data_IF_589819741030
#
_entry.id   IF_589819741030
#
_cell.length_a   1.000
_cell.length_b   1.000
_cell.length_c   1.000
_cell.angle_alpha   90.00
_cell.angle_beta   90.00
_cell.angle_gamma   90.00
#
_symmetry.space_group_name_H-M   'P 1'
#
loop_
_entity.id
_entity.type
_entity.pdbx_description
1 polymer ?
#
# COMPACT_ATOMS: atom_id res chain seq x y z
N UNK A 1 -25.31 21.76 -37.10
CA UNK A 1 -26.32 21.47 -35.81
C UNK A 1 -26.74 20.16 -35.30
N UNK A 2 -25.01 19.69 -35.24
CA UNK A 2 -25.05 19.02 -33.71
C UNK A 2 -25.78 18.04 -32.54
N UNK A 3 -26.01 16.90 -33.19
CA UNK A 3 -26.20 16.12 -31.95
C UNK A 3 -25.37 14.76 -32.32
N UNK A 4 -24.18 14.82 -32.15
CA UNK A 4 -23.15 13.86 -32.35
C UNK A 4 -21.88 13.38 -31.54
N UNK A 5 -21.70 14.73 -30.80
CA UNK A 5 -20.25 14.98 -29.58
C UNK A 5 -20.22 14.52 -28.33
N UNK A 6 -21.37 14.05 -27.66
CA UNK A 6 -21.46 13.83 -26.49
C UNK A 6 -21.75 11.76 -26.30
N UNK A 7 -21.57 10.96 -27.59
CA UNK A 7 -22.13 9.72 -27.29
C UNK A 7 -20.71 9.20 -27.50
N UNK A 8 -19.51 9.70 -27.52
CA UNK A 8 -18.21 9.19 -27.85
C UNK A 8 -17.25 9.21 -26.54
N UNK A 9 -17.60 9.96 -25.55
CA UNK A 9 -16.57 10.08 -24.23
C UNK A 9 -16.78 8.78 -23.30
N UNK A 10 -18.22 8.37 -23.78
CA UNK A 10 -18.51 7.09 -22.62
C UNK A 10 -17.95 5.24 -22.56
N UNK A 11 -16.61 5.79 -23.55
CA UNK A 11 -15.61 4.40 -23.74
C UNK A 11 -14.84 4.26 -23.49
N UNK A 12 -14.41 3.69 -22.21
CA UNK A 12 -13.28 3.07 -21.46
C UNK A 12 -12.58 3.78 -20.06
N UNK A 13 -14.05 3.73 -19.26
CA UNK A 13 -14.57 3.83 -18.18
C UNK A 13 -14.02 2.63 -17.12
N UNK A 14 -12.33 2.16 -16.82
CA UNK A 14 -12.33 1.00 -15.96
C UNK A 14 -13.69 0.59 -14.85
N UNK A 15 -13.96 -0.44 -15.15
CA UNK A 15 -15.39 -0.91 -13.89
C UNK A 15 -14.82 -0.81 -12.49
N UNK A 16 -15.88 0.38 -12.20
CA UNK A 16 -15.68 0.09 -10.46
C UNK A 16 -15.72 -1.28 -9.72
N UNK A 17 -14.45 -1.27 -8.84
CA UNK A 17 -13.89 -2.28 -8.08
C UNK A 17 -15.61 -2.69 -7.47
N UNK A 18 -16.13 -3.75 -7.23
CA UNK A 18 -16.86 -4.44 -6.30
C UNK A 18 -16.02 -4.42 -5.15
N UNK A 19 -17.21 -3.28 -3.94
CA UNK A 19 -16.38 -2.84 -2.67
C UNK A 19 -16.41 -1.25 -2.79
N UNK A 20 -16.49 -0.77 -3.57
CA UNK A 20 -16.51 0.57 -3.76
C UNK A 20 -15.06 1.35 -3.09
N UNK A 21 -14.84 2.09 -2.12
CA UNK A 21 -13.63 3.15 -1.95
C UNK A 21 -12.21 2.20 -1.06
N UNK A 22 -13.51 1.97 -0.05
CA UNK A 22 -12.56 0.60 0.82
C UNK A 22 -11.98 -0.48 0.14
N UNK A 23 -12.96 -1.11 -0.77
CA UNK A 23 -12.36 -1.85 -1.38
C UNK A 23 -11.32 -2.23 -2.26
N UNK A 24 -11.10 -0.42 -3.34
CA UNK A 24 -10.56 -0.01 -3.78
C UNK A 24 -8.79 0.35 -2.87
N UNK A 25 -9.17 0.26 -2.11
CA UNK A 25 -8.36 0.40 -1.05
C UNK A 25 -7.15 -0.83 -0.10
N UNK A 26 -8.14 -1.85 -0.89
CA UNK A 26 -7.86 -3.17 -0.29
C UNK A 26 -7.11 -3.83 -1.29
N UNK A 27 -7.21 -3.74 -2.37
CA UNK A 27 -7.16 -3.93 -3.95
C UNK A 27 -5.19 -3.28 -3.97
N UNK A 28 -5.24 -2.29 -3.82
CA UNK A 28 -4.27 -1.17 -3.65
C UNK A 28 -3.24 -1.54 -2.71
N UNK A 29 -3.71 -1.92 -1.29
CA UNK A 29 -3.16 -2.60 -0.47
C UNK A 29 -2.00 -3.83 -0.80
N UNK A 30 -2.61 -4.57 -1.49
CA UNK A 30 -2.18 -6.02 -1.66
C UNK A 30 -1.23 -5.66 -3.03
N UNK A 31 -1.69 -4.72 -3.95
CA UNK A 31 -0.53 -4.52 -5.39
C UNK A 31 0.70 -3.38 -4.29
N UNK A 32 0.53 -2.99 -3.14
CA UNK A 32 1.17 -2.37 -3.12
C UNK A 32 2.34 -3.69 -1.69
N UNK A 33 1.55 -4.39 -0.96
CA UNK A 33 2.41 -5.74 -0.10
C UNK A 33 3.17 -6.52 -1.07
N UNK A 34 2.72 -6.87 -2.41
CA UNK A 34 3.31 -7.69 -3.70
C UNK A 34 4.22 -6.75 -3.90
N UNK A 35 5.11 -5.41 -4.22
CA UNK A 35 5.97 -4.98 -4.63
C UNK A 35 6.85 -4.91 -3.27
N UNK A 36 6.27 -4.92 -1.98
CA UNK A 36 7.00 -4.82 -0.69
C UNK A 36 7.59 -6.58 -0.39
N UNK A 37 7.03 -7.06 -0.77
CA UNK A 37 7.82 -8.62 -0.79
C UNK A 37 8.48 -8.95 -1.80
N UNK A 38 7.94 -8.20 -2.79
CA UNK A 38 9.14 -8.61 -3.95
C UNK A 38 10.31 -7.85 -3.68
N UNK A 39 10.93 -6.57 -3.42
CA UNK A 39 11.76 -5.99 -2.85
C UNK A 39 12.56 -6.56 -1.53
N UNK A 40 12.07 -7.35 -0.67
CA UNK A 40 12.23 -8.07 0.33
C UNK A 40 13.07 -9.41 -0.26
N UNK A 41 12.60 -9.86 -1.52
CA UNK A 41 13.00 -10.98 -1.41
C UNK A 41 14.19 -10.92 -2.46
N UNK A 42 14.46 -9.82 -3.12
CA UNK A 42 15.93 -9.77 -3.95
C UNK A 42 16.65 -8.54 -2.57
N UNK A 43 17.92 -9.12 -2.52
CA UNK A 43 18.93 -8.73 -1.85
C UNK A 43 19.76 -7.25 -2.67
N UNK A 44 19.35 -7.60 -3.75
CA UNK A 44 20.18 -6.07 -4.51
C UNK A 44 19.06 -5.16 -4.35
N UNK A 45 17.61 -5.29 -4.65
CA UNK A 45 16.91 -4.17 -4.86
C UNK A 45 16.91 -3.92 -3.31
N UNK A 46 17.43 -4.68 -1.70
CA UNK A 46 16.69 -4.23 -0.23
C UNK A 46 18.18 -3.30 -0.35
N UNK A 47 19.45 -4.10 -0.67
CA UNK A 47 20.46 -3.01 -0.61
C UNK A 47 20.42 -1.58 -1.19
N UNK A 48 20.13 -1.56 -2.50
CA UNK A 48 19.48 -0.41 -2.86
C UNK A 48 18.39 0.79 -1.98
N UNK A 49 17.63 -0.08 -0.88
CA UNK A 49 16.82 0.33 -0.43
C UNK A 49 17.09 1.54 0.87
N UNK A 50 18.32 1.11 1.21
CA UNK A 50 18.80 1.71 2.79
C UNK A 50 19.53 3.06 2.41
N UNK A 51 18.15 4.34 2.18
CA UNK A 51 19.01 5.69 2.16
C UNK A 51 18.42 6.06 3.56
N UNK A 52 19.62 6.57 4.44
CA UNK A 52 19.31 7.37 5.44
C UNK A 52 19.25 8.55 5.66
N UNK A 53 17.80 8.67 5.58
CA UNK A 53 16.74 10.53 5.83
C UNK A 53 18.12 11.26 6.35
N UNK A 54 18.33 12.43 5.73
CA UNK A 54 19.65 13.32 6.64
C UNK A 54 18.93 14.46 6.86
N UNK A 55 18.91 15.63 7.64
CA UNK A 55 18.37 16.44 7.90
C UNK A 55 16.91 16.59 8.49
N UNK A 56 16.35 18.07 7.84
CA UNK A 56 14.96 17.82 9.21
C UNK A 56 13.42 17.15 8.71
N UNK A 57 14.21 15.95 8.09
CA UNK A 57 13.34 14.87 7.44
C UNK A 57 13.27 13.88 8.38
N UNK A 58 14.50 13.77 9.43
CA UNK A 58 15.21 12.99 10.35
C UNK A 58 14.60 13.17 11.73
N UNK A 59 13.69 12.62 12.42
CA UNK A 59 13.48 11.88 14.11
C UNK A 59 14.45 12.59 14.60
N UNK A 60 15.20 13.73 14.67
CA UNK A 60 16.23 14.00 15.81
C UNK A 60 16.38 13.98 17.07
N UNK A 61 15.25 12.98 17.77
CA UNK A 61 14.67 12.71 19.35
C UNK A 61 14.88 11.27 19.42
N UNK A 62 14.55 10.59 18.65
CA UNK A 62 14.60 8.94 18.93
C UNK A 62 15.49 8.18 18.02
N UNK A 63 16.01 7.48 18.63
CA UNK A 63 17.14 6.46 18.31
C UNK A 63 16.33 5.41 17.10
N UNK A 64 16.96 5.46 15.57
CA UNK A 64 17.04 4.55 14.55
C UNK A 64 17.45 5.27 13.62
N UNK A 65 18.27 4.58 12.59
CA UNK A 65 18.59 5.24 11.53
C UNK A 65 17.16 4.99 10.64
N UNK A 66 16.58 6.25 10.22
CA UNK A 66 15.49 6.93 9.78
C UNK A 66 15.83 6.69 8.23
N UNK A 67 14.78 5.28 7.64
CA UNK A 67 15.39 5.03 6.32
C UNK A 67 14.15 5.17 5.25
N UNK A 68 14.82 5.99 4.57
CA UNK A 68 13.45 6.14 3.07
C UNK A 68 13.93 4.75 2.47
N UNK A 69 13.42 4.18 1.44
CA UNK A 69 13.19 3.85 0.73
C UNK A 69 12.39 4.10 -0.85
N UNK A 70 13.08 3.42 -1.68
CA UNK A 70 12.78 3.24 -3.14
C UNK A 70 11.18 2.21 -3.27
N UNK A 71 11.20 1.36 -2.12
CA UNK A 71 9.64 0.64 -2.23
C UNK A 71 8.91 1.69 -1.17
N UNK A 72 9.03 2.44 -0.46
CA UNK A 72 7.84 3.56 0.57
C UNK A 72 7.92 3.99 -0.83
N UNK A 73 8.80 4.89 -1.58
CA UNK A 73 8.53 5.90 -2.42
C UNK A 73 7.20 5.14 -3.86
N UNK A 74 7.55 4.11 -4.26
CA UNK A 74 6.79 2.94 -5.59
C UNK A 74 5.59 2.49 -4.56
N UNK A 75 5.34 2.06 -3.82
CA UNK A 75 4.45 1.69 -3.06
C UNK A 75 3.14 2.84 -2.88
N UNK A 76 3.79 4.00 -2.20
CA UNK A 76 2.94 5.26 -2.02
C UNK A 76 2.14 5.69 -3.23
N UNK A 77 3.53 5.36 -4.31
CA UNK A 77 2.54 5.90 -5.86
C UNK A 77 1.74 4.72 -6.58
N UNK A 78 2.25 3.80 -6.25
CA UNK A 78 1.18 2.55 -6.23
C UNK A 78 -0.10 3.14 -5.96
N UNK A 79 -0.02 3.40 -4.96
CA UNK A 79 -1.58 3.01 -4.17
C UNK A 79 -2.06 4.56 -4.55
N UNK A 80 -1.34 5.39 -4.75
CA UNK A 80 -2.08 6.73 -5.55
C UNK A 80 -2.89 6.69 -7.22
N UNK A 81 -1.92 5.77 -7.85
CA UNK A 81 -2.22 5.60 -9.04
C UNK A 81 -3.37 4.88 -9.37
N UNK A 82 -3.67 4.04 -8.41
CA UNK A 82 -4.61 2.63 -8.69
C UNK A 82 -5.69 3.20 -7.93
N UNK A 83 -5.89 3.71 -6.88
CA UNK A 83 -7.00 4.78 -6.39
C UNK A 83 -7.81 6.14 -7.90
N UNK A 84 -6.79 6.96 -7.93
CA UNK A 84 -6.79 7.62 -8.82
C UNK A 84 -7.62 7.23 -10.26
N UNK A 85 -6.67 5.70 -10.94
CA UNK A 85 -7.82 5.63 -12.07
C UNK A 85 -8.68 4.68 -11.71
N UNK A 86 -9.46 4.41 -10.24
CA UNK A 86 -10.96 4.06 -10.65
C UNK A 86 -11.61 5.71 -9.81
N UNK A 87 -11.28 6.28 -9.13
CA UNK A 87 -11.72 7.55 -8.76
C UNK A 87 -11.02 8.73 -9.15
N UNK A 88 -10.77 9.26 -10.03
CA UNK A 88 -10.56 10.59 -10.72
C UNK A 88 -10.65 11.77 -9.91
N UNK A 89 -11.50 11.75 -9.34
CA UNK A 89 -12.04 12.75 -7.90
C UNK A 89 -11.05 12.57 -7.07
N UNK A 90 -10.79 11.60 -6.59
CA UNK A 90 -9.40 11.29 -5.51
C UNK A 90 -7.90 11.74 -6.05
N UNK A 91 -7.67 11.62 -7.20
CA UNK A 91 -6.89 11.97 -7.92
C UNK A 91 -5.74 13.25 -7.51
N UNK A 92 -4.87 13.23 -6.33
CA UNK A 92 -3.99 14.18 -5.98
C UNK A 92 -4.21 14.50 -4.59
N UNK A 93 -5.57 13.90 -4.21
CA UNK A 93 -5.92 13.10 -2.86
C UNK A 93 -5.65 12.82 -1.67
N UNK A 94 -4.54 11.71 -2.36
CA UNK A 94 -3.71 10.33 -1.51
C UNK A 94 -2.27 11.67 -1.04
N UNK A 95 -2.42 11.28 0.12
CA UNK A 95 -1.43 12.20 1.08
C UNK A 95 -0.31 10.67 1.42
N UNK A 96 0.85 11.11 1.96
CA UNK A 96 1.17 9.78 2.79
C UNK A 96 2.70 10.25 3.71
N UNK A 97 3.62 10.07 3.73
CA UNK A 97 4.81 9.93 4.95
C UNK A 97 5.80 10.08 3.59
N UNK A 98 5.62 9.85 2.87
CA UNK A 98 6.99 9.96 1.48
C UNK A 98 6.99 11.15 0.80
N UNK A 99 8.01 11.89 0.60
CA UNK A 99 8.09 12.25 -0.66
C UNK A 99 8.20 11.71 -2.65
N UNK A 100 8.04 12.37 -2.82
CA UNK A 100 8.23 11.39 -4.26
C UNK A 100 9.40 10.72 -5.56
N UNK A 101 10.50 12.05 -4.60
CA UNK A 101 11.57 12.18 -5.28
C UNK A 101 12.58 11.32 -4.54
N UNK A 102 13.67 10.50 -5.19
CA UNK A 102 14.65 9.60 -4.62
C UNK A 102 16.14 10.43 -5.62
N UNK A 103 17.16 10.14 -5.02
CA UNK A 103 18.09 10.54 -5.37
C UNK A 103 19.26 9.23 -5.55
N UNK A 104 19.71 8.87 -7.12
CA UNK A 104 19.78 7.83 -7.99
C UNK A 104 21.62 7.84 -7.03
N UNK A 105 21.95 6.43 -7.43
CA UNK A 105 23.56 6.00 -7.15
C UNK A 105 24.13 7.08 -7.80
N UNK A 106 24.18 7.99 -8.75
CA UNK A 106 24.62 9.11 -9.23
C UNK A 106 24.80 10.43 -8.49
N UNK A 107 24.06 10.84 -6.94
CA UNK A 107 23.42 11.98 -7.39
C UNK A 107 22.41 12.81 -7.69
N UNK A 108 21.76 11.89 -8.71
CA UNK A 108 20.73 12.63 -9.03
C UNK A 108 19.68 12.34 -8.59
N UNK A 109 18.15 13.37 -8.06
CA UNK A 109 17.48 13.38 -7.61
C UNK A 109 16.59 13.05 -9.27
N UNK A 110 15.49 11.63 -8.53
CA UNK A 110 14.32 11.42 -9.69
C UNK A 110 13.02 11.35 -9.16
N UNK A 111 12.35 11.94 -9.80
CA UNK A 111 10.73 11.87 -9.11
C UNK A 111 10.39 10.46 -10.03
N UNK A 112 9.91 9.93 -9.11
CA UNK A 112 9.02 8.22 -9.10
C UNK A 112 8.02 8.23 -9.49
N UNK A 113 7.49 7.70 -10.71
CA UNK A 113 6.17 8.05 -11.46
C UNK A 113 5.99 6.92 -11.70
N UNK A 114 4.69 6.03 -11.43
CA UNK A 114 4.48 5.15 -12.12
C UNK A 114 3.33 5.58 -13.20
N UNK A 115 3.61 5.08 -14.19
CA UNK A 115 2.90 5.54 -15.71
C UNK A 115 1.75 4.88 -15.67
N UNK A 116 1.09 5.12 -17.13
CA UNK A 116 0.15 4.32 -17.84
C UNK A 116 -0.09 2.93 -17.96
N UNK A 117 1.53 2.90 -18.16
CA UNK A 117 1.80 1.46 -18.98
C UNK A 117 3.34 1.08 -18.31
N UNK A 118 3.92 -0.23 -18.06
CA UNK A 118 4.65 -0.82 -17.98
C UNK A 118 5.97 -0.52 -18.02
N UNK A 119 6.13 0.41 -19.64
CA UNK A 119 6.93 0.78 -20.31
C UNK A 119 7.25 1.98 -19.50
N UNK A 120 6.50 2.92 -19.53
CA UNK A 120 6.58 4.36 -19.02
C UNK A 120 7.22 4.03 -17.54
N UNK A 121 6.65 3.25 -16.37
CA UNK A 121 6.80 2.98 -15.30
C UNK A 121 8.24 2.38 -15.27
N UNK A 122 8.60 1.51 -16.13
CA UNK A 122 10.28 1.13 -16.15
C UNK A 122 10.99 2.34 -16.68
N UNK A 123 10.78 2.89 -17.43
CA UNK A 123 12.11 4.05 -17.70
C UNK A 123 11.96 5.11 -16.89
N UNK A 124 11.16 5.27 -16.02
CA UNK A 124 10.95 5.85 -14.81
C UNK A 124 12.18 5.39 -13.98
N UNK A 125 12.31 4.19 -13.82
CA UNK A 125 12.73 3.32 -12.44
C UNK A 125 14.49 2.37 -13.13
N UNK A 126 14.84 3.06 -14.47
CA UNK A 126 15.58 2.80 -14.41
C UNK A 126 16.58 4.01 -14.73
N UNK A 127 15.86 5.28 -14.43
CA UNK A 127 16.67 6.32 -14.01
C UNK A 127 16.99 6.15 -12.28
N UNK A 128 16.30 6.13 -12.06
CA UNK A 128 16.05 5.92 -10.20
C UNK A 128 17.02 4.36 -10.13
N UNK A 129 17.17 3.27 -10.80
CA UNK A 129 18.01 2.30 -10.12
C UNK A 129 19.33 2.03 -10.87
N UNK A 130 19.50 3.06 -12.28
CA UNK A 130 21.10 3.52 -12.58
C UNK A 130 21.27 2.25 -13.58
N UNK A 131 22.17 1.67 -13.37
CA UNK A 131 22.61 0.16 -14.55
C UNK A 131 21.81 -0.46 -13.69
N UNK A 132 21.06 -0.71 -12.98
CA UNK A 132 20.27 -2.43 -12.44
C UNK A 132 18.54 -2.09 -13.34
N UNK A 133 18.94 -2.50 -14.83
CA UNK A 133 17.97 -2.36 -15.52
C UNK A 133 16.84 -3.87 -15.09
N UNK A 134 17.31 -4.78 -14.51
CA UNK A 134 16.50 -6.29 -14.63
C UNK A 134 15.60 -6.01 -13.14
N UNK A 135 16.26 -4.95 -12.01
CA UNK A 135 15.32 -4.39 -11.11
C UNK A 135 14.50 -3.34 -11.40
N UNK A 136 14.62 -2.47 -12.33
CA UNK A 136 14.18 -1.64 -13.07
C UNK A 136 12.87 -2.67 -13.60
N UNK A 137 12.89 -3.35 -14.32
CA UNK A 137 11.65 -4.01 -15.37
C UNK A 137 11.18 -5.30 -14.31
N UNK A 138 11.75 -5.81 -13.14
CA UNK A 138 10.79 -6.34 -12.45
C UNK A 138 9.74 -5.45 -11.45
N UNK A 139 10.64 -4.25 -11.04
CA UNK A 139 9.45 -3.50 -10.07
C UNK A 139 8.42 -3.03 -10.90
N UNK A 140 8.65 -2.44 -12.47
CA UNK A 140 7.47 -1.85 -13.18
C UNK A 140 6.52 -3.26 -13.52
N UNK A 141 6.89 -4.47 -13.56
CA UNK A 141 5.89 -5.55 -13.96
C UNK A 141 5.13 -5.79 -12.57
N UNK A 142 5.95 -5.47 -11.34
CA UNK A 142 4.83 -5.93 -10.17
C UNK A 142 4.24 -4.50 -10.11
N UNK A 143 4.33 -3.53 -9.73
CA UNK A 143 3.68 -2.35 -10.13
C UNK A 143 2.37 -2.24 -10.82
N UNK A 144 2.63 -2.93 -12.04
CA UNK A 144 1.50 -2.88 -12.82
C UNK A 144 0.80 -4.44 -12.85
N UNK A 145 0.94 -5.47 -11.95
CA UNK A 145 0.12 -6.69 -12.16
C UNK A 145 -0.89 -6.13 -11.05
N UNK A 146 -2.51 -6.69 -11.70
CA UNK A 146 -3.82 -6.58 -10.99
C UNK A 146 -3.90 -7.39 -10.14
N UNK A 147 -4.64 -6.96 -9.59
CA UNK A 147 -5.42 -8.21 -8.13
C UNK A 147 -6.66 -8.03 -7.96
N UNK A 148 -7.52 -9.18 -7.75
CA UNK A 148 -8.78 -9.39 -7.13
C UNK A 148 -8.77 -9.90 -6.14
N UNK A 149 -10.11 -9.86 -6.04
CA UNK A 149 -10.57 -10.65 -4.96
C UNK A 149 -10.50 -12.20 -4.18
N UNK A 150 -9.79 -12.93 -5.02
CA UNK A 150 -9.12 -14.45 -4.77
C UNK A 150 -7.83 -14.21 -4.66
N UNK A 151 -7.13 -13.13 -4.65
CA UNK A 151 -5.92 -12.70 -4.36
C UNK A 151 -5.34 -11.70 -2.61
N UNK A 152 -6.89 -11.99 -2.18
CA UNK A 152 -6.95 -10.98 -0.62
C UNK A 152 -7.11 -12.25 0.36
N UNK A 153 -6.40 -12.38 1.01
CA UNK A 153 -6.94 -12.88 2.05
C UNK A 153 -7.46 -12.09 3.51
N UNK A 154 -8.74 -11.89 3.46
CA UNK A 154 -9.50 -11.16 4.38
C UNK A 154 -10.77 -11.96 4.47
N UNK A 155 -11.29 -11.72 5.60
CA UNK A 155 -12.34 -12.51 6.20
C UNK A 155 -13.46 -12.65 5.43
N UNK A 156 -13.89 -11.53 4.97
CA UNK A 156 -14.85 -10.50 4.52
C UNK A 156 -14.74 -9.08 3.48
N UNK A 157 -15.47 -9.36 2.62
CA UNK A 157 -15.14 -8.10 1.54
C UNK A 157 -15.98 -7.05 1.82
N UNK A 158 -15.83 -5.34 1.51
CA UNK A 158 -16.83 -4.83 2.04
C UNK A 158 -17.50 -4.43 0.91
N UNK A 159 -19.03 -3.71 1.94
CA UNK A 159 -19.66 -3.68 0.59
C UNK A 159 -19.28 -2.49 0.02
N UNK A 160 -20.45 -2.01 -0.93
CA UNK A 160 -20.29 -0.79 -2.10
C UNK A 160 -20.45 0.64 -1.09
N UNK A 161 -19.68 1.41 -0.84
CA UNK A 161 -20.42 2.65 0.24
C UNK A 161 -21.19 3.55 -0.48
N UNK A 162 -22.38 3.65 0.05
CA UNK A 162 -23.73 4.46 -0.70
C UNK A 162 -23.23 5.92 -0.34
N UNK A 163 -23.43 7.09 -1.24
CA UNK A 163 -23.54 8.65 -1.36
C UNK A 163 -21.85 8.93 -0.49
N UNK A 164 -21.18 8.46 -0.68
CA UNK A 164 -19.95 8.98 -0.54
C UNK A 164 -19.86 10.27 -1.49
N UNK A 165 -19.01 11.41 -0.99
CA UNK A 165 -18.86 12.64 -1.38
C UNK A 165 -17.09 12.52 -1.49
N UNK A 166 -16.73 12.22 -2.82
CA UNK A 166 -15.46 12.15 -2.82
C UNK A 166 -14.87 13.70 -2.76
N UNK A 167 -15.59 14.06 -3.24
CA UNK A 167 -14.62 15.71 -2.77
C UNK A 167 -14.32 16.01 -1.68
N UNK A 168 -15.13 15.28 -0.57
CA UNK A 168 -14.86 15.40 0.96
C UNK A 168 -13.57 15.04 1.34
N UNK A 169 -13.33 13.58 0.88
CA UNK A 169 -12.32 12.36 1.05
C UNK A 169 -11.01 12.99 0.61
N UNK A 170 -10.10 12.43 1.95
CA UNK A 170 -8.51 12.39 1.69
C UNK A 170 -8.08 10.91 1.80
N UNK A 171 -7.47 10.37 1.16
CA UNK A 171 -6.62 9.69 2.33
C UNK A 171 -4.94 9.42 2.55
N UNK A 172 -4.43 9.26 3.61
CA UNK A 172 -3.57 8.81 3.86
C UNK A 172 -2.65 7.65 3.98
N UNK A 173 -1.64 7.64 3.84
CA UNK A 173 -0.79 6.05 3.66
C UNK A 173 0.65 5.96 3.97
N UNK A 174 0.47 4.87 5.01
CA UNK A 174 1.97 4.52 5.90
C UNK A 174 2.62 3.55 4.37
N UNK A 175 3.35 3.90 3.74
CA UNK A 175 3.84 2.48 2.60
C UNK A 175 4.27 1.36 3.09
N UNK A 176 5.13 1.58 4.07
CA UNK A 176 5.93 0.32 4.91
C UNK A 176 6.14 0.84 6.49
N UNK A 177 5.00 0.75 7.26
CA UNK A 177 5.47 0.74 8.51
C UNK A 177 6.27 -0.04 9.12
N UNK A 178 7.02 0.25 10.13
CA UNK A 178 8.16 -0.26 10.72
C UNK A 178 9.18 -0.73 9.61
N UNK A 179 9.67 0.00 9.37
CA UNK A 179 10.34 0.26 8.32
C UNK A 179 12.12 -0.32 8.49
N UNK A 180 12.16 -0.21 9.68
CA UNK A 180 13.52 -1.08 10.61
C UNK A 180 13.28 -2.33 10.27
N UNK A 181 12.08 -2.59 10.70
CA UNK A 181 11.87 -4.44 11.10
C UNK A 181 11.62 -4.75 9.22
N UNK A 182 11.43 -3.88 8.43
CA UNK A 182 11.00 -4.59 6.85
C UNK A 182 12.73 -4.30 6.62
N UNK A 183 13.38 -3.66 7.11
CA UNK A 183 15.15 -3.60 6.65
C UNK A 183 15.98 -4.67 7.48
N UNK A 184 15.93 -4.82 8.31
CA UNK A 184 16.03 -5.86 9.42
C UNK A 184 15.74 -7.14 8.80
N UNK A 185 14.74 -7.13 8.63
CA UNK A 185 13.89 -8.42 8.10
C UNK A 185 14.03 -10.05 8.98
N UNK A 186 14.16 -9.52 9.96
CA UNK A 186 14.12 -10.35 11.03
C UNK A 186 12.87 -11.58 11.21
N UNK A 187 12.74 -12.52 11.38
CA UNK A 187 11.74 -13.46 11.89
C UNK A 187 11.47 -13.93 12.66
N UNK A 188 10.72 -13.02 13.97
CA UNK A 188 10.17 -13.61 15.70
C UNK A 188 9.99 -14.37 15.88
N UNK A 189 9.96 -15.21 17.41
CA UNK A 189 8.71 -16.03 17.60
C UNK A 189 7.94 -15.19 18.41
N UNK A 190 6.71 -16.07 18.00
CA UNK A 190 5.05 -15.55 19.44
C UNK A 190 6.30 -15.86 20.78
N UNK A 191 5.31 -14.46 21.46
CA UNK A 191 5.50 -14.39 22.82
C UNK A 191 4.63 -15.17 23.88
N UNK A 192 4.82 -15.02 24.89
CA UNK A 192 4.00 -15.76 25.77
C UNK A 192 2.52 -15.38 25.62
N UNK A 193 2.26 -13.94 25.33
CA UNK A 193 0.98 -13.54 24.80
C UNK A 193 0.04 -14.01 23.56
N UNK A 194 0.97 -14.73 22.75
CA UNK A 194 0.51 -14.71 21.53
C UNK A 194 0.65 -13.43 20.12
N UNK A 195 1.68 -12.79 20.78
CA UNK A 195 1.91 -11.16 19.50
C UNK A 195 3.82 -11.63 19.19
N UNK A 196 3.51 -11.21 18.04
CA UNK A 196 5.35 -11.04 17.26
C UNK A 196 5.46 -9.50 18.39
N UNK A 197 6.89 -9.78 18.30
CA UNK A 197 7.22 -8.19 19.26
C UNK A 197 8.45 -7.72 18.45
N UNK A 198 8.61 -7.99 16.92
CA UNK A 198 9.66 -7.78 16.51
C UNK A 198 9.71 -8.23 14.44
N UNK A 199 10.31 -8.03 13.85
CA UNK A 199 10.93 -8.80 12.69
C UNK A 199 9.42 -8.24 11.81
N UNK A 200 9.90 -8.79 10.21
CA UNK A 200 8.88 -8.74 9.54
C UNK A 200 7.37 -9.27 9.81
N UNK A 201 7.02 -9.90 10.86
CA UNK A 201 5.72 -9.76 11.24
C UNK A 201 5.26 -8.74 11.83
N UNK A 202 5.78 -7.44 12.10
CA UNK A 202 5.39 -6.35 12.49
C UNK A 202 5.08 -5.04 11.70
N UNK A 203 5.50 -5.80 10.39
CA UNK A 203 5.69 -4.66 9.10
C UNK A 203 3.96 -4.39 8.98
N UNK A 204 3.35 -3.70 8.33
CA UNK A 204 2.06 -2.92 7.73
C UNK A 204 1.78 -2.04 6.98
N UNK A 205 1.15 -2.11 5.80
CA UNK A 205 0.80 -1.21 5.04
C UNK A 205 -0.17 -0.63 5.39
N UNK A 206 -0.44 0.50 5.72
CA UNK A 206 -1.68 1.41 6.06
C UNK A 206 -2.68 2.45 5.62
N UNK A 207 -3.76 2.29 5.19
CA UNK A 207 -4.26 3.40 4.32
C UNK A 207 -6.03 3.66 5.01
N UNK A 208 -5.72 4.91 5.51
CA UNK A 208 -7.18 5.92 5.84
C UNK A 208 -7.15 6.50 4.87
N UNK A 209 -8.52 6.56 5.42
CA UNK A 209 -9.29 7.20 4.54
C UNK A 209 -9.88 8.40 5.42
N UNK A 210 -10.31 9.86 5.46
CA UNK A 210 -10.59 10.42 6.13
C UNK A 210 -11.61 11.82 5.60
N UNK A 211 -12.38 12.55 6.31
CA UNK A 211 -13.26 13.88 5.51
C UNK A 211 -12.10 14.77 6.15
N UNK A 212 -12.02 15.64 4.66
CA UNK A 212 -10.75 16.71 4.51
C UNK A 212 -11.28 18.15 5.78
N UNK A 213 -12.44 18.13 5.81
CA UNK A 213 -13.33 18.89 6.26
C UNK A 213 -13.19 19.21 7.91
N UNK A 214 -13.49 17.98 8.40
CA UNK A 214 -13.86 17.84 9.83
C UNK A 214 -11.85 16.90 10.44
N UNK A 215 -11.26 16.20 9.82
CA UNK A 215 -10.40 15.23 10.31
C UNK A 215 -10.67 14.18 10.59
N UNK A 216 -12.13 13.63 10.84
CA UNK A 216 -12.17 12.33 11.26
C UNK A 216 -11.88 10.97 10.10
N UNK A 217 -11.67 9.93 10.63
CA UNK A 217 -11.16 8.82 10.01
C UNK A 217 -12.68 8.17 10.01
N UNK A 218 -12.86 7.89 8.12
CA UNK A 218 -14.07 6.91 8.05
C UNK A 218 -13.65 5.88 7.54
N UNK A 219 -12.52 5.37 7.29
CA UNK A 219 -12.50 3.61 7.17
C UNK A 219 -10.75 3.69 7.01
N UNK A 220 -10.10 2.70 7.32
CA UNK A 220 -9.07 1.90 7.56
C UNK A 220 -8.51 0.53 6.46
N UNK A 221 -7.83 0.36 5.70
CA UNK A 221 -7.22 -0.48 5.62
C UNK A 221 -5.34 -0.88 5.97
N UNK A 222 -5.75 -2.01 6.72
CA UNK A 222 -4.27 -2.64 7.02
C UNK A 222 -4.21 -3.90 6.44
N UNK A 223 -3.14 -3.76 5.77
CA UNK A 223 -2.25 -5.04 4.77
C UNK A 223 -1.36 -5.51 5.66
N UNK A 224 -0.51 -6.44 5.86
CA UNK A 224 0.26 -7.18 7.03
C UNK A 224 1.04 -8.01 5.83
N UNK A 225 1.78 -7.68 5.07
CA UNK A 225 2.71 -8.45 4.09
C UNK A 225 3.32 -9.73 4.50
N UNK A 226 3.97 -9.70 6.26
CA UNK A 226 4.34 -11.08 5.73
C UNK A 226 3.73 -11.24 7.31
N UNK A 227 3.00 -12.26 6.58
CA UNK A 227 1.98 -13.16 7.69
C UNK A 227 2.07 -14.53 8.15
N UNK A 228 2.38 -15.06 6.69
CA UNK A 228 2.55 -17.03 6.51
C UNK A 228 3.50 -16.44 5.86
N UNK A 229 4.30 -17.37 6.17
CA UNK A 229 5.67 -18.32 5.57
C UNK A 229 5.63 -19.48 5.20
N UNK A 230 5.88 -19.85 3.30
CA UNK A 230 5.71 -21.01 3.06
C UNK A 230 7.11 -21.28 2.27
N UNK A 231 7.39 -22.76 2.41
CA UNK A 231 9.24 -22.85 2.33
C UNK A 231 9.10 -22.64 0.54
N UNK A 232 7.86 -23.14 0.00
CA UNK A 232 7.74 -23.24 -1.83
C UNK A 232 7.10 -22.22 -2.39
N UNK A 233 6.27 -21.37 -1.43
CA UNK A 233 5.15 -20.24 -1.74
C UNK A 233 5.46 -19.23 -1.86
N UNK A 234 6.97 -18.66 -0.74
CA UNK A 234 7.30 -17.82 -0.06
C UNK A 234 6.26 -17.04 1.19
N UNK A 235 6.15 -15.93 1.20
CA UNK A 235 5.32 -15.18 1.94
C UNK A 235 3.96 -14.61 1.37
N UNK A 236 3.24 -14.78 2.65
CA UNK A 236 1.50 -14.45 2.24
C UNK A 236 1.02 -13.44 3.19
N UNK A 237 0.42 -12.59 2.95
CA UNK A 237 -0.32 -11.63 3.46
C UNK A 237 -1.55 -12.04 4.22
N UNK A 238 -2.24 -10.74 5.10
CA UNK A 238 -3.57 -11.14 5.03
C UNK A 238 -3.46 -9.50 5.41
N UNK A 239 -5.02 -9.12 5.06
CA UNK A 239 -5.79 -8.03 4.85
C UNK A 239 -6.92 -7.61 6.30
N UNK A 240 -7.23 -6.61 6.69
CA UNK A 240 -8.09 -6.00 7.26
C UNK A 240 -8.61 -4.49 6.94
N UNK A 241 -9.91 -4.23 7.03
CA UNK A 241 -10.66 -3.37 6.98
C UNK A 241 -11.55 -2.99 7.87
N UNK A 242 -11.97 -1.57 8.03
CA UNK A 242 -13.12 -0.94 8.88
C UNK A 242 -13.50 0.43 8.16
N UNK A 243 -14.74 0.41 8.23
CA UNK A 243 -15.52 1.58 7.79
C UNK A 243 -16.67 1.90 8.90
N UNK A 244 -16.19 3.31 8.88
CA UNK A 244 -17.79 4.01 9.90
C UNK A 244 -18.24 5.25 9.11
N UNK A 245 -19.24 5.66 9.32
CA UNK A 245 -19.64 7.04 8.78
C UNK A 245 -20.87 7.57 9.85
N UNK A 246 -21.05 7.05 11.16
CA UNK A 246 -21.77 7.80 12.20
C UNK A 246 -23.14 7.05 12.53
N UNK A 247 -23.56 6.11 11.36
CA UNK A 247 -24.54 5.59 11.17
C UNK A 247 -24.25 3.79 11.15
N UNK A 248 -23.36 3.97 10.07
CA UNK A 248 -23.08 2.12 10.23
C UNK A 248 -21.08 2.46 10.44
N UNK A 249 -20.92 0.86 10.86
CA UNK A 249 -20.01 0.28 11.41
C UNK A 249 -19.44 -0.59 11.05
N UNK A 250 -18.78 -0.86 9.74
CA UNK A 250 -18.16 -2.58 9.01
C UNK A 250 -16.94 -2.63 9.38
N UNK A 251 -16.54 -4.44 9.36
CA UNK A 251 -15.49 -4.43 9.48
C UNK A 251 -14.97 -6.00 9.08
N UNK A 252 -14.04 -6.25 8.89
CA UNK A 252 -13.41 -7.59 8.79
C UNK A 252 -12.41 -8.16 9.47
N UNK A 253 -12.82 -7.56 10.98
CA UNK A 253 -12.36 -8.50 12.13
C UNK A 253 -13.14 -9.97 12.13
N UNK A 254 -12.66 -10.49 12.63
CA UNK A 254 -13.35 -12.18 13.36
C UNK A 254 -14.18 -11.58 14.44
N UNK A 255 -15.19 -12.22 14.63
CA UNK A 255 -15.90 -12.32 16.17
C UNK A 255 -14.79 -12.14 16.92
N UNK A 256 -14.42 -11.77 17.97
CA UNK A 256 -13.76 -11.86 18.94
C UNK A 256 -13.68 -13.02 20.27
N UNK A 257 -13.82 -14.56 19.63
CA UNK A 257 -13.76 -15.43 20.97
C UNK A 257 -12.86 -15.17 21.75
N UNK A 258 -13.50 -14.80 23.20
CA UNK A 258 -12.53 -14.69 23.76
C UNK A 258 -12.19 -15.82 24.39
N UNK A 259 -10.89 -16.05 24.69
CA UNK A 259 -10.38 -17.63 25.71
C UNK A 259 -10.59 -17.80 26.40
N UNK A 260 -11.31 -17.16 27.44
CA UNK A 260 -12.25 -18.15 28.37
C UNK A 260 -13.75 -18.35 28.11
N UNK A 261 -13.68 -19.39 26.36
CA UNK A 261 -14.70 -20.01 25.71
C UNK A 261 -13.94 -21.32 25.92
N UNK A 262 -12.95 -21.95 26.18
CA UNK A 262 -12.45 -22.90 25.35
C UNK A 262 -12.14 -23.97 26.63
N UNK A 263 -12.58 -23.14 27.91
CA UNK A 263 -12.36 -24.21 29.37
C UNK A 263 -13.93 -24.63 29.55
N UNK A 264 -14.98 -25.49 28.52
CA UNK A 264 -16.38 -26.31 29.54
C UNK A 264 -16.04 -27.69 27.88
N UNK A 265 -14.78 -28.39 28.32
CA UNK A 265 -15.28 -30.02 27.85
C UNK A 265 -15.06 -30.97 28.69
#
# INVERSE_FOLDING_TARGET
MSCSDEAAEARDRPRRCSGGLTGCALLASEAAAHVARMCRSNQRLLSMLVQEKCGDDANSRRFAHDFKTLADVLVQRIVAKRIGRQFPELEGNVYGEENDTIQNNNGQDVTILVGETVEETFQCLSKALGDDLDSAKSLAEAAHKEFGLNDLNVDCYPPEEENLDLEKIGIWIDPIDSTNEYISGNVDSINEYGFHSSGLHCVTINIGLFDKHSGKPMAGVINQPFFNYDTIEGWSGRCYWAYCDGQKSLNSLPEFISCNQVKKK
#
